data_IF_892087185286
#
_entry.id   IF_892087185286
#
_cell.length_a   1.000
_cell.length_b   1.000
_cell.length_c   1.000
_cell.angle_alpha   90.00
_cell.angle_beta   90.00
_cell.angle_gamma   90.00
#
_symmetry.space_group_name_H-M   'P 1'
#
loop_
_entity.id
_entity.type
_entity.pdbx_description
1 polymer ?
#
# COMPACT_ATOMS: atom_id res chain seq x y z
N UNK A 1 -7.55 -34.35 16.45
CA UNK A 1 -7.39 -32.93 17.01
C UNK A 1 -8.24 -32.09 17.66
N UNK A 2 -8.36 -31.41 18.42
CA UNK A 2 -9.93 -31.28 19.03
C UNK A 2 -10.50 -29.82 17.85
N UNK A 3 -11.57 -30.12 18.04
CA UNK A 3 -12.25 -29.03 17.19
C UNK A 3 -11.98 -27.44 17.99
N UNK A 4 -12.03 -27.38 19.37
CA UNK A 4 -11.41 -26.00 20.04
C UNK A 4 -10.01 -25.32 19.45
N UNK A 5 -9.07 -26.33 18.62
CA UNK A 5 -8.51 -25.78 17.78
C UNK A 5 -7.96 -25.06 16.87
N UNK A 6 -9.29 -25.69 15.97
CA UNK A 6 -9.51 -25.02 14.58
C UNK A 6 -10.13 -23.92 14.95
N UNK A 7 -11.13 -24.01 15.95
CA UNK A 7 -12.06 -22.90 16.14
C UNK A 7 -10.61 -21.51 16.72
N UNK A 8 -9.96 -21.72 17.58
CA UNK A 8 -9.32 -20.87 18.05
C UNK A 8 -8.13 -20.18 16.88
N UNK A 9 -7.68 -21.39 15.89
CA UNK A 9 -7.40 -20.48 14.67
C UNK A 9 -8.02 -19.57 13.89
N UNK A 10 -9.48 -19.93 13.43
CA UNK A 10 -9.87 -19.37 13.16
C UNK A 10 -10.21 -18.20 13.69
N UNK A 11 -10.51 -17.84 15.23
CA UNK A 11 -10.48 -16.29 16.05
C UNK A 11 -9.46 -15.59 15.72
N UNK A 12 -7.90 -16.27 15.54
CA UNK A 12 -7.08 -15.61 15.53
C UNK A 12 -6.97 -15.35 13.74
N UNK A 13 -7.28 -15.91 13.23
CA UNK A 13 -7.27 -15.55 11.58
C UNK A 13 -8.29 -14.26 11.51
N UNK A 14 -9.32 -14.09 12.26
CA UNK A 14 -10.34 -12.99 12.25
C UNK A 14 -9.53 -11.90 12.90
N UNK A 15 -8.99 -12.10 13.19
CA UNK A 15 -8.65 -11.04 14.51
C UNK A 15 -7.33 -9.91 13.77
N UNK A 16 -6.79 -11.17 13.00
CA UNK A 16 -5.31 -10.52 12.54
C UNK A 16 -5.78 -9.93 11.06
N UNK A 17 -6.99 -10.39 10.26
CA UNK A 17 -7.34 -10.07 8.94
C UNK A 17 -8.51 -8.63 9.47
N UNK A 18 -8.78 -8.18 10.38
CA UNK A 18 -9.81 -7.05 10.96
C UNK A 18 -8.34 -5.73 11.19
N UNK A 19 -7.50 -6.89 11.49
CA UNK A 19 -5.95 -5.41 12.36
C UNK A 19 -5.51 -5.20 10.66
N UNK A 20 -4.99 -5.98 9.65
CA UNK A 20 -4.69 -6.33 8.28
C UNK A 20 -5.93 -5.09 7.19
N UNK A 21 -6.82 -4.56 7.67
CA UNK A 21 -8.02 -4.05 7.71
C UNK A 21 -7.81 -2.59 7.88
N UNK A 22 -8.09 -2.14 9.35
CA UNK A 22 -7.24 -1.30 9.52
C UNK A 22 -6.20 -0.81 9.42
N UNK A 23 -4.89 -1.38 9.19
CA UNK A 23 -3.94 -0.32 8.97
C UNK A 23 -3.61 -0.40 7.48
N UNK A 24 -4.70 -0.81 6.46
CA UNK A 24 -5.01 -0.49 5.22
C UNK A 24 -5.95 0.72 4.54
N UNK A 25 -6.61 0.70 5.78
CA UNK A 25 -7.54 2.13 5.99
C UNK A 25 -6.57 3.20 5.79
N UNK A 26 -6.31 2.96 7.42
CA UNK A 26 -5.30 4.05 7.36
C UNK A 26 -4.09 4.72 6.39
N UNK A 27 -3.39 3.56 6.12
CA UNK A 27 -2.54 3.91 4.59
C UNK A 27 -3.57 4.79 3.82
N UNK A 28 -4.96 4.56 3.33
CA UNK A 28 -5.39 4.85 2.60
C UNK A 28 -5.86 6.36 3.01
N UNK A 29 -6.26 6.62 4.16
CA UNK A 29 -6.23 8.01 5.00
C UNK A 29 -5.25 8.77 4.87
N UNK A 30 -4.20 8.25 4.71
CA UNK A 30 -2.47 8.74 5.37
C UNK A 30 -2.37 9.58 3.68
N UNK A 31 -2.40 8.60 2.61
CA UNK A 31 -2.30 9.57 1.44
C UNK A 31 -3.32 10.20 0.58
N UNK A 32 -4.84 10.40 1.61
CA UNK A 32 -5.50 10.95 0.52
C UNK A 32 -5.80 12.56 1.49
N UNK A 33 -4.95 12.27 2.73
CA UNK A 33 -5.71 13.80 3.62
C UNK A 33 -4.23 14.54 3.54
N UNK A 34 -2.85 14.21 3.51
CA UNK A 34 -1.62 14.41 3.22
C UNK A 34 -1.48 14.19 4.93
N UNK A 35 -1.23 13.33 5.64
CA UNK A 35 -1.18 13.46 6.86
C UNK A 35 0.98 12.80 6.98
N UNK A 36 1.54 13.05 7.69
CA UNK A 36 2.83 12.93 8.13
C UNK A 36 3.27 11.43 7.83
N UNK A 37 4.34 11.65 7.09
CA UNK A 37 5.08 10.79 6.61
C UNK A 37 5.30 9.79 7.50
N UNK A 38 5.43 10.01 8.94
CA UNK A 38 6.78 9.18 9.85
C UNK A 38 4.64 8.43 9.76
N UNK A 39 3.97 8.62 10.68
CA UNK A 39 2.31 7.66 10.02
C UNK A 39 2.62 6.66 9.17
N UNK A 40 2.28 6.88 7.96
CA UNK A 40 2.88 5.99 7.02
C UNK A 40 3.98 5.30 6.84
N UNK A 41 4.80 5.43 6.68
CA UNK A 41 6.16 4.77 7.62
C UNK A 41 5.61 3.57 7.63
N UNK A 42 5.32 4.10 9.38
CA UNK A 42 5.29 3.24 10.56
C UNK A 42 4.09 2.31 10.01
N UNK A 43 2.89 2.47 9.50
CA UNK A 43 1.73 1.42 9.68
C UNK A 43 2.12 0.59 8.06
N UNK A 44 2.63 1.35 7.44
CA UNK A 44 3.10 0.36 5.90
C UNK A 44 4.21 -1.02 6.96
N UNK A 45 4.89 -0.54 7.85
CA UNK A 45 5.67 -1.72 8.52
C UNK A 45 4.80 -2.56 9.40
N UNK A 46 4.04 -2.13 10.41
CA UNK A 46 3.26 -2.41 11.00
C UNK A 46 2.27 -3.42 9.95
N UNK A 47 1.83 -3.35 8.70
CA UNK A 47 1.64 -3.91 7.94
C UNK A 47 2.13 -5.14 7.23
N UNK A 48 3.43 -4.98 7.01
CA UNK A 48 4.10 -5.62 6.00
C UNK A 48 4.15 -7.02 7.60
N UNK A 49 4.99 -6.48 8.82
CA UNK A 49 4.90 -7.83 9.64
C UNK A 49 3.60 -8.61 10.56
N UNK A 50 2.32 -7.39 9.93
CA UNK A 50 1.50 -8.34 9.84
C UNK A 50 1.03 -9.87 9.35
N UNK A 51 1.23 -9.01 7.63
CA UNK A 51 1.16 -10.00 6.52
C UNK A 51 2.32 -11.60 6.83
N UNK A 52 3.02 -11.20 7.03
CA UNK A 52 4.78 -12.03 7.50
C UNK A 52 4.04 -13.15 8.60
N UNK A 53 3.41 -12.47 9.41
CA UNK A 53 3.04 -13.64 10.74
C UNK A 53 1.48 -13.79 10.32
N UNK A 54 0.27 -13.55 9.94
CA UNK A 54 -0.24 -14.20 8.78
C UNK A 54 -0.41 -15.18 7.76
N UNK A 55 0.76 -15.29 7.11
CA UNK A 55 1.49 -16.07 5.69
C UNK A 55 1.96 -17.43 6.69
N UNK A 56 2.65 -17.26 7.77
CA UNK A 56 2.68 -18.54 8.71
C UNK A 56 1.57 -19.15 9.53
N UNK A 57 0.74 -18.84 9.51
CA UNK A 57 -0.42 -19.02 10.61
C UNK A 57 -1.40 -19.08 9.35
N UNK A 58 -1.50 -18.88 8.15
CA UNK A 58 -2.43 -20.05 7.23
C UNK A 58 -0.96 -21.06 6.71
N UNK A 59 -0.51 -21.13 6.69
CA UNK A 59 0.84 -22.25 6.03
C UNK A 59 0.31 -23.75 7.54
N UNK A 60 0.65 -22.49 8.45
CA UNK A 60 0.37 -23.76 9.60
C UNK A 60 -0.97 -24.31 9.87
N UNK A 61 -2.06 -23.88 9.24
CA UNK A 61 -3.35 -23.97 9.28
C UNK A 61 -3.60 -25.21 7.87
N UNK A 62 -3.16 -24.37 6.59
CA UNK A 62 -3.30 -25.89 5.24
C UNK A 62 -2.37 -27.03 5.96
N UNK A 63 -1.26 -27.01 6.41
CA UNK A 63 -0.43 -28.33 6.96
C UNK A 63 -1.51 -29.23 8.11
N UNK A 64 -2.41 -28.75 8.72
CA UNK A 64 -3.61 -29.31 10.07
C UNK A 64 -4.12 -29.71 8.93
N UNK A 65 -4.53 -28.92 7.87
CA UNK A 65 -6.04 -29.36 7.37
C UNK A 65 -5.57 -30.55 6.21
N UNK A 66 -4.39 -30.38 5.88
CA UNK A 66 -3.96 -31.60 4.65
C UNK A 66 -3.46 -32.89 5.63
N UNK A 67 -3.18 -32.82 6.71
CA UNK A 67 -2.92 -33.87 7.60
C UNK A 67 -4.14 -34.94 8.34
N UNK A 68 -5.33 -33.92 8.07
CA UNK A 68 -6.15 -34.50 8.95
C UNK A 68 -7.65 -34.88 7.86
N UNK A 69 -7.23 -35.02 6.57
CA UNK A 69 -7.98 -35.58 5.26
C UNK A 69 -9.61 -35.00 5.87
N UNK A 70 -9.45 -33.62 5.29
CA UNK A 70 -11.29 -32.62 5.78
C UNK A 70 -11.60 -33.32 4.50
N UNK A 71 -12.21 -34.41 4.18
CA UNK A 71 -12.78 -35.09 3.22
C UNK A 71 -14.07 -35.27 4.05
N UNK A 72 -15.09 -34.65 3.58
CA UNK A 72 -16.88 -35.08 4.52
C UNK A 72 -16.58 -34.61 5.39
N UNK A 73 -17.12 -33.49 6.27
CA UNK A 73 -18.38 -33.68 7.13
C UNK A 73 -19.10 -31.81 6.81
N UNK A 74 -20.61 -32.08 6.77
CA UNK A 74 -21.60 -31.10 6.61
C UNK A 74 -21.36 -30.82 8.45
N UNK A 75 -20.51 -30.80 9.02
CA UNK A 75 -20.39 -30.35 10.37
C UNK A 75 -19.75 -28.51 10.93
N UNK A 76 -19.71 -27.90 10.06
CA UNK A 76 -19.30 -26.45 10.13
C UNK A 76 -20.32 -25.84 11.16
N UNK A 77 -20.00 -25.68 12.57
CA UNK A 77 -21.33 -24.90 13.11
C UNK A 77 -21.34 -23.69 12.52
N UNK A 78 -22.80 -22.86 12.57
CA UNK A 78 -23.13 -21.64 12.26
C UNK A 78 -21.94 -20.48 12.84
N UNK A 79 -21.64 -20.33 13.47
CA UNK A 79 -20.56 -19.74 14.33
C UNK A 79 -18.67 -20.09 13.25
N UNK A 80 -18.53 -20.92 12.96
CA UNK A 80 -17.16 -20.92 12.17
C UNK A 80 -17.31 -20.81 10.71
N UNK A 81 -18.41 -20.64 10.26
CA UNK A 81 -19.40 -20.18 8.72
C UNK A 81 -19.31 -18.46 8.65
N UNK A 82 -20.16 -18.06 10.02
CA UNK A 82 -20.38 -16.63 10.61
C UNK A 82 -18.64 -16.08 10.29
N UNK A 83 -17.56 -16.17 11.06
CA UNK A 83 -16.48 -16.06 11.13
C UNK A 83 -15.39 -16.06 9.77
N UNK A 84 -15.84 -17.39 9.11
CA UNK A 84 -15.52 -17.14 7.91
C UNK A 84 -15.93 -16.12 6.56
N UNK A 85 -17.39 -16.25 6.63
CA UNK A 85 -17.81 -15.22 6.07
C UNK A 85 -17.28 -13.73 6.29
N UNK A 86 -17.02 -13.19 7.72
CA UNK A 86 -16.13 -11.83 7.74
C UNK A 86 -15.32 -12.19 7.79
N UNK A 87 -14.32 -12.73 7.54
CA UNK A 87 -12.76 -13.41 7.04
C UNK A 87 -13.01 -12.62 5.86
N UNK A 88 -13.64 -12.97 4.73
CA UNK A 88 -13.66 -13.28 3.39
C UNK A 88 -14.27 -11.66 2.72
N UNK A 89 -15.20 -11.32 3.66
CA UNK A 89 -15.62 -9.66 3.62
C UNK A 89 -14.46 -8.51 3.96
N UNK A 90 -13.62 -8.98 4.79
CA UNK A 90 -12.66 -7.84 5.35
C UNK A 90 -11.74 -8.06 3.99
N UNK A 91 -11.29 -9.28 3.24
CA UNK A 91 -10.22 -9.23 2.92
C UNK A 91 -10.76 -8.79 1.40
N UNK A 92 -12.10 -9.01 0.70
CA UNK A 92 -12.46 -8.29 -0.06
C UNK A 92 -12.51 -6.68 -0.26
N UNK A 93 -12.91 -6.49 1.03
CA UNK A 93 -12.51 -4.79 1.21
C UNK A 93 -11.12 -4.63 1.04
N UNK A 94 -10.13 -5.23 1.46
CA UNK A 94 -8.73 -5.05 1.74
C UNK A 94 -8.04 -4.98 0.34
N UNK A 95 -8.39 -5.93 -0.34
CA UNK A 95 -8.42 -5.70 -2.41
C UNK A 95 -8.37 -4.27 -2.92
N UNK A 96 -10.00 -4.30 -2.77
CA UNK A 96 -10.38 -2.71 -3.34
C UNK A 96 -9.48 -1.58 -2.51
N UNK A 97 -8.84 -1.73 -1.11
CA UNK A 97 -8.69 -0.33 -0.64
C UNK A 97 -7.15 -0.76 -1.35
N UNK A 98 -6.32 -1.78 -1.70
CA UNK A 98 -5.42 -1.38 -2.14
C UNK A 98 -5.06 -1.00 -3.83
N UNK A 99 -5.84 -1.40 -4.37
CA UNK A 99 -6.50 -1.12 -5.97
C UNK A 99 -6.31 0.99 -5.56
N UNK A 100 -7.04 1.27 -4.30
CA UNK A 100 -6.88 2.86 -4.55
C UNK A 100 -5.68 3.37 -3.90
N UNK A 101 -5.24 2.53 -2.73
CA UNK A 101 -3.79 2.94 -2.46
C UNK A 101 -2.77 3.39 -3.80
N UNK A 102 -3.19 2.24 -4.27
CA UNK A 102 -2.16 2.33 -5.93
C UNK A 102 -2.72 2.92 -6.88
N UNK A 103 -3.56 3.52 -6.88
CA UNK A 103 -3.90 4.54 -7.92
C UNK A 103 -3.33 6.03 -6.98
N UNK A 104 -3.67 5.78 -5.92
CA UNK A 104 -3.25 7.51 -4.93
C UNK A 104 -1.99 8.03 -5.17
N UNK A 105 -0.96 6.57 -5.16
CA UNK A 105 0.58 6.85 -5.40
C UNK A 105 1.09 6.58 -6.58
N UNK A 106 0.50 6.43 -7.55
CA UNK A 106 0.17 6.66 -8.96
C UNK A 106 0.26 8.28 -9.32
N UNK A 107 -0.68 8.66 -8.49
CA UNK A 107 -1.65 9.81 -9.27
C UNK A 107 -0.05 10.99 -8.31
N UNK A 108 0.35 10.80 -6.90
CA UNK A 108 1.31 11.62 -6.23
C UNK A 108 2.57 11.61 -7.17
N UNK A 109 2.78 10.91 -7.47
CA UNK A 109 4.09 10.40 -8.35
C UNK A 109 3.64 11.44 -9.73
N UNK A 110 2.50 11.23 -10.37
CA UNK A 110 2.49 12.28 -11.64
C UNK A 110 2.73 13.44 -11.42
N UNK A 111 1.73 13.75 -9.92
CA UNK A 111 2.56 15.33 -9.70
C UNK A 111 3.40 15.67 -9.61
N UNK A 112 4.39 15.06 -9.03
CA UNK A 112 6.11 15.05 -8.01
C UNK A 112 6.50 15.31 -9.75
N UNK A 113 6.49 14.66 -10.82
CA UNK A 113 7.15 14.37 -12.17
C UNK A 113 6.70 15.86 -12.61
N UNK A 114 5.45 16.25 -12.94
CA UNK A 114 5.12 17.31 -13.61
C UNK A 114 5.66 18.71 -12.72
N UNK A 115 5.72 18.81 -11.46
CA UNK A 115 6.33 19.81 -10.57
C UNK A 115 8.04 20.01 -11.25
N UNK A 116 8.51 18.35 -10.80
CA UNK A 116 10.07 18.58 -11.49
C UNK A 116 10.40 18.85 -13.11
N UNK A 117 9.04 18.54 -14.16
CA UNK A 117 9.52 18.80 -15.22
C UNK A 117 9.12 20.60 -15.52
N UNK A 118 8.30 21.03 -15.02
CA UNK A 118 8.29 22.69 -14.90
C UNK A 118 9.54 23.37 -14.12
N UNK A 119 9.95 23.01 -13.08
CA UNK A 119 11.63 23.35 -12.90
C UNK A 119 12.32 23.41 -13.93
N UNK A 120 12.38 21.82 -14.70
CA UNK A 120 13.66 21.75 -15.25
C UNK A 120 13.68 23.11 -16.61
N UNK A 121 12.37 23.17 -16.82
CA UNK A 121 11.80 23.95 -17.82
C UNK A 121 12.58 25.74 -17.63
N UNK A 122 11.94 25.76 -16.86
CA UNK A 122 12.81 26.87 -15.68
C UNK A 122 13.93 27.30 -15.69
N UNK A 123 14.48 26.52 -15.43
CA UNK A 123 15.84 26.33 -15.86
C UNK A 123 16.60 26.94 -17.11
N UNK A 124 16.20 25.53 -17.74
CA UNK A 124 16.23 26.08 -19.15
C UNK A 124 16.35 27.47 -19.70
N UNK A 125 15.19 27.89 -19.28
CA UNK A 125 14.79 29.23 -19.51
C UNK A 125 15.77 30.19 -19.33
N UNK A 126 16.19 30.18 -17.92
CA UNK A 126 16.87 31.38 -17.33
C UNK A 126 18.78 30.89 -17.87
N UNK A 127 18.46 29.74 -17.79
CA UNK A 127 20.12 29.80 -18.76
C UNK A 127 20.21 29.92 -20.85
N UNK A 128 19.25 29.71 -21.19
CA UNK A 128 18.82 30.71 -21.95
C UNK A 128 18.67 32.28 -22.40
N UNK A 129 18.17 32.85 -21.30
CA UNK A 129 18.40 34.33 -20.84
C UNK A 129 19.74 34.74 -20.49
N UNK A 130 20.79 33.84 -20.04
CA UNK A 130 22.12 34.64 -19.66
C UNK A 130 22.71 34.07 -20.50
N UNK A 131 22.58 34.06 -21.48
CA UNK A 131 23.63 33.79 -23.07
C UNK A 131 23.50 34.78 -23.95
N UNK A 132 23.01 36.13 -23.94
CA UNK A 132 23.00 36.81 -24.71
C UNK A 132 23.94 37.82 -24.29
N UNK A 133 24.21 38.04 -22.97
CA UNK A 133 24.70 39.04 -22.18
C UNK A 133 26.01 39.19 -22.13
N UNK A 134 26.60 37.95 -22.80
CA UNK A 134 28.02 37.83 -22.78
C UNK A 134 28.63 38.46 -24.37
N UNK A 135 27.78 38.41 -25.59
CA UNK A 135 28.08 38.06 -27.06
C UNK A 135 27.72 40.00 -27.47
N UNK A 136 27.61 41.34 -26.47
CA UNK A 136 27.35 42.53 -27.08
C UNK A 136 28.88 43.27 -26.27
N UNK A 137 29.63 42.91 -27.16
CA UNK A 137 31.05 44.11 -26.80
C UNK A 137 32.08 44.10 -28.17
N UNK A 138 31.19 44.48 -29.16
CA UNK A 138 32.46 44.86 -30.07
C UNK A 138 31.25 45.99 -30.94
N UNK A 139 30.50 47.02 -30.53
CA UNK A 139 30.13 48.06 -31.59
C UNK A 139 31.17 48.73 -31.32
N UNK A 140 32.37 48.62 -31.76
CA UNK A 140 33.31 49.93 -31.71
C UNK A 140 33.99 49.68 -32.95
N UNK A 141 34.22 50.43 -33.97
CA UNK A 141 35.20 50.81 -35.04
C UNK A 141 34.84 49.96 -36.45
N UNK A 142 33.66 51.01 -37.19
CA UNK A 142 33.76 51.52 -38.58
C UNK A 142 33.24 52.80 -38.99
N UNK A 143 34.22 53.59 -38.30
CA UNK A 143 34.38 54.47 -38.60
C UNK A 143 35.84 55.45 -38.33
N UNK A 144 36.61 54.66 -39.01
CA UNK A 144 38.17 54.81 -38.82
C UNK A 144 39.11 54.18 -40.46
#
# INVERSE_FOLDING_TARGET
MDKKIIIDMLSILALDNKALFNHTLEIKKALSNNINENILEDTFKKRGLLLEKMNSSIMKFDSIKEFLDFTDNNGWNSETNETWVQIKQELNAIVVLNEEITSLIKQQISDIMSCLGKIQEGKHFISTLKKPLSSTASLVDIFG
#
